data_IF_026869188020
#
_entry.id   IF_026869188020
#
_cell.length_a   1.000
_cell.length_b   1.000
_cell.length_c   1.000
_cell.angle_alpha   90.00
_cell.angle_beta   90.00
_cell.angle_gamma   90.00
#
_symmetry.space_group_name_H-M   'P 1'
#
loop_
_entity.id
_entity.type
_entity.pdbx_description
1 polymer ?
#
# COMPACT_ATOMS: atom_id res chain seq x y z
N UNK A 1 16.05 4.78 18.25
CA UNK A 1 15.70 3.81 17.39
C UNK A 1 14.71 3.92 16.29
N UNK A 2 15.28 5.49 15.46
CA UNK A 2 15.19 5.82 14.15
C UNK A 2 16.21 5.45 13.03
N UNK A 3 17.36 5.07 13.55
CA UNK A 3 18.98 5.00 12.65
C UNK A 3 19.16 3.43 12.33
N UNK A 4 18.23 2.85 13.25
CA UNK A 4 18.70 1.18 12.22
C UNK A 4 18.04 1.07 11.09
N UNK A 5 16.96 1.86 10.69
CA UNK A 5 16.33 2.07 9.36
C UNK A 5 16.94 2.38 7.95
N UNK A 6 17.66 3.11 8.51
CA UNK A 6 18.34 4.06 7.17
C UNK A 6 19.75 3.11 7.19
N UNK A 7 20.00 2.53 8.05
CA UNK A 7 21.76 1.68 8.28
C UNK A 7 20.85 0.68 7.17
N UNK A 8 19.89 -0.22 7.70
CA UNK A 8 19.52 -1.69 7.24
C UNK A 8 19.16 -0.98 5.50
N UNK A 9 18.42 0.10 5.22
CA UNK A 9 18.39 0.52 3.71
C UNK A 9 19.67 0.60 2.96
N UNK A 10 20.80 1.15 3.53
CA UNK A 10 22.03 1.68 2.69
C UNK A 10 22.80 0.21 2.85
N UNK A 11 22.03 -1.13 3.52
CA UNK A 11 23.07 -2.34 3.65
C UNK A 11 22.39 -3.07 2.73
N UNK A 12 21.18 -3.22 2.02
CA UNK A 12 20.29 -3.56 1.40
C UNK A 12 20.70 -3.29 -0.01
N UNK A 13 20.81 -1.83 0.08
CA UNK A 13 21.18 -1.17 -1.39
C UNK A 13 22.53 -1.92 -1.93
N UNK A 14 23.52 -1.87 -1.11
CA UNK A 14 24.68 -2.64 -1.40
C UNK A 14 24.96 -4.03 -1.46
N UNK A 15 24.20 -4.83 -0.80
CA UNK A 15 23.52 -6.12 -1.28
C UNK A 15 23.41 -6.30 -2.79
N UNK A 16 22.70 -5.37 -3.10
CA UNK A 16 21.82 -5.53 -4.35
C UNK A 16 22.75 -5.30 -5.26
N UNK A 17 23.70 -4.68 -5.34
CA UNK A 17 24.78 -4.36 -6.23
C UNK A 17 25.71 -5.62 -6.25
N UNK A 18 26.02 -6.03 -4.90
CA UNK A 18 26.61 -7.34 -5.74
C UNK A 18 26.42 -8.97 -5.52
N UNK A 19 24.90 -9.16 -5.33
CA UNK A 19 23.91 -10.27 -5.82
C UNK A 19 23.72 -10.15 -6.70
N UNK A 20 23.79 -11.49 -7.91
CA UNK A 20 23.01 -11.34 -8.94
C UNK A 20 21.35 -11.61 -8.87
N UNK A 21 20.74 -11.24 -7.32
CA UNK A 21 19.65 -11.46 -6.86
C UNK A 21 18.76 -9.78 -7.35
N UNK A 22 17.85 -10.47 -7.43
CA UNK A 22 15.99 -9.85 -8.21
C UNK A 22 15.79 -8.03 -7.12
N UNK A 23 16.67 -6.80 -7.41
CA UNK A 23 17.16 -5.63 -6.11
C UNK A 23 15.60 -5.77 -5.48
N UNK A 24 15.73 -6.05 -3.73
CA UNK A 24 14.73 -5.74 -3.34
C UNK A 24 14.72 -4.31 -2.90
N UNK A 25 13.34 -3.64 -3.19
CA UNK A 25 12.65 -2.36 -3.44
C UNK A 25 13.37 -1.84 -1.96
N UNK A 26 13.71 -0.40 -1.93
CA UNK A 26 14.74 0.39 -0.60
C UNK A 26 14.58 1.18 -1.32
N UNK A 27 13.19 1.74 -1.24
CA UNK A 27 12.57 2.99 -1.52
C UNK A 27 12.01 3.10 -0.23
N UNK A 28 12.09 4.24 0.38
CA UNK A 28 11.35 4.67 1.32
C UNK A 28 10.10 5.12 1.42
N UNK A 29 8.99 5.12 2.39
CA UNK A 29 7.81 5.95 2.18
C UNK A 29 7.48 7.19 1.55
N UNK A 30 8.51 7.98 2.14
CA UNK A 30 8.64 9.17 1.56
C UNK A 30 8.58 9.24 0.34
N UNK A 31 9.99 8.85 -0.47
CA UNK A 31 10.33 8.20 -1.48
C UNK A 31 9.12 7.72 -2.88
N UNK A 32 8.02 6.94 -1.83
CA UNK A 32 6.96 6.23 -2.99
C UNK A 32 6.02 7.24 -2.63
N UNK A 33 5.86 8.15 -1.93
CA UNK A 33 4.76 9.63 -1.90
C UNK A 33 5.49 10.71 -3.26
N UNK A 34 6.51 10.93 -2.96
CA UNK A 34 7.24 11.82 -4.34
C UNK A 34 6.78 11.06 -5.41
N UNK A 35 7.23 9.74 -5.87
CA UNK A 35 6.73 8.62 -7.03
C UNK A 35 4.87 9.05 -7.27
N UNK A 36 4.45 9.18 -6.45
CA UNK A 36 3.07 9.31 -6.93
C UNK A 36 2.89 11.07 -7.42
N UNK A 37 3.72 12.06 -7.07
CA UNK A 37 3.59 13.17 -7.12
C UNK A 37 3.78 13.28 -8.67
N UNK A 38 4.99 12.57 -9.04
CA UNK A 38 5.56 12.58 -10.33
C UNK A 38 4.91 12.12 -11.47
N UNK A 39 3.76 11.91 -11.66
CA UNK A 39 2.90 11.85 -12.90
C UNK A 39 3.46 10.92 -14.30
N UNK A 40 4.89 10.93 -14.09
CA UNK A 40 5.64 10.08 -15.11
C UNK A 40 6.05 8.64 -15.02
N UNK A 41 6.04 7.92 -16.05
CA UNK A 41 5.94 6.40 -15.87
C UNK A 41 7.45 5.81 -16.31
N UNK A 42 8.43 6.81 -16.70
CA UNK A 42 9.35 6.57 -17.51
C UNK A 42 10.47 6.12 -16.36
N UNK A 43 11.20 4.99 -16.70
CA UNK A 43 12.23 3.80 -16.12
C UNK A 43 13.13 5.09 -16.06
N UNK A 44 13.35 6.07 -15.92
CA UNK A 44 14.96 6.27 -16.07
C UNK A 44 15.91 6.95 -14.46
N UNK A 45 17.09 7.14 -14.79
CA UNK A 45 18.17 7.14 -14.00
C UNK A 45 17.28 8.69 -13.49
N UNK A 46 17.60 9.83 -13.57
CA UNK A 46 17.01 11.19 -13.74
C UNK A 46 15.34 11.33 -13.45
N UNK A 47 14.08 10.31 -13.25
CA UNK A 47 13.24 10.41 -12.63
C UNK A 47 13.14 10.09 -11.36
N UNK A 48 14.91 8.81 -11.11
CA UNK A 48 14.78 8.56 -10.06
C UNK A 48 15.46 9.53 -8.72
N UNK A 49 16.37 10.32 -9.46
CA UNK A 49 17.24 11.60 -8.96
C UNK A 49 16.34 12.85 -8.25
N UNK A 50 14.88 12.87 -8.95
CA UNK A 50 13.70 14.06 -9.13
C UNK A 50 13.31 12.92 -8.06
N UNK A 51 12.67 11.78 -7.91
CA UNK A 51 11.63 11.51 -6.62
C UNK A 51 12.67 11.51 -5.55
N UNK A 52 14.44 11.32 -5.26
CA UNK A 52 14.97 11.43 -4.11
C UNK A 52 14.93 13.10 -3.78
N UNK A 53 15.37 13.94 -4.52
CA UNK A 53 15.36 15.46 -4.17
C UNK A 53 13.56 15.70 -3.88
N UNK A 54 12.74 15.22 -4.54
CA UNK A 54 11.25 15.77 -3.83
C UNK A 54 10.83 15.19 -2.28
N UNK A 55 11.55 13.98 -2.42
CA UNK A 55 11.23 13.42 -0.67
C UNK A 55 12.10 13.92 0.41
N UNK A 56 13.32 14.89 -0.38
CA UNK A 56 14.39 15.25 0.68
C UNK A 56 13.02 16.81 1.08
N UNK A 57 12.56 16.99 0.11
CA UNK A 57 11.87 18.17 0.12
C UNK A 57 10.62 18.34 1.09
N UNK A 58 10.19 17.21 1.15
CA UNK A 58 8.59 16.70 1.35
C UNK A 58 9.13 16.24 3.52
N UNK A 59 10.39 15.89 3.10
CA UNK A 59 11.25 15.69 5.00
C UNK A 59 11.37 16.72 5.63
N UNK A 60 11.47 17.97 4.86
CA UNK A 60 11.76 19.20 5.29
C UNK A 60 10.38 19.87 5.45
N UNK A 61 9.28 19.73 4.97
CA UNK A 61 8.12 20.49 4.76
C UNK A 61 6.97 20.07 5.46
N UNK A 62 6.92 18.31 5.63
CA UNK A 62 5.79 18.08 6.45
C UNK A 62 6.79 16.82 7.58
N UNK A 63 5.11 16.45 8.70
CA UNK A 63 6.04 15.69 9.47
C UNK A 63 5.78 14.66 9.40
N UNK A 64 6.17 13.33 9.93
CA UNK A 64 6.13 12.19 9.46
C UNK A 64 4.60 11.29 9.40
N UNK A 65 3.92 11.83 10.55
CA UNK A 65 2.27 11.60 10.68
C UNK A 65 1.46 11.74 9.36
N UNK A 66 2.08 12.80 8.67
CA UNK A 66 1.18 13.63 7.56
C UNK A 66 2.04 12.94 6.02
N UNK A 67 3.34 12.49 6.05
CA UNK A 67 4.17 11.52 5.47
C UNK A 67 3.29 10.11 5.14
N UNK A 68 3.18 9.47 5.99
CA UNK A 68 2.68 8.38 6.56
C UNK A 68 0.92 8.48 5.92
N UNK A 69 0.34 9.50 6.52
CA UNK A 69 -1.15 9.96 6.28
C UNK A 69 -1.25 9.70 4.74
N UNK A 70 -0.42 10.42 3.96
CA UNK A 70 -0.46 10.43 2.31
C UNK A 70 -0.20 9.88 1.89
N UNK A 71 0.56 8.39 2.31
CA UNK A 71 0.95 7.37 1.78
C UNK A 71 0.21 6.16 1.80
N UNK A 72 -0.87 6.09 3.01
CA UNK A 72 -2.09 5.40 3.69
C UNK A 72 -3.11 5.81 2.36
N UNK A 73 -3.07 6.95 2.32
CA UNK A 73 -4.36 7.16 1.50
C UNK A 73 -4.22 7.10 -0.28
N UNK A 74 -3.13 6.97 -0.71
CA UNK A 74 -2.59 6.82 -1.70
C UNK A 74 -2.22 5.63 -2.56
N UNK A 75 -1.65 4.60 -1.55
CA UNK A 75 -0.56 3.67 -1.91
C UNK A 75 -2.23 2.31 -2.63
N UNK A 76 -1.32 1.88 -3.82
CA UNK A 76 -2.60 0.51 -4.18
C UNK A 76 -2.76 -0.82 -3.29
N UNK A 77 -3.50 -1.12 -3.10
CA UNK A 77 -3.66 -1.96 -2.25
C UNK A 77 -4.59 -3.40 -2.81
N UNK A 78 -4.48 -3.59 -4.09
CA UNK A 78 -5.29 -4.87 -5.18
C UNK A 78 -6.41 -4.08 -4.90
N UNK A 79 -7.30 -5.09 -5.31
CA UNK A 79 -8.96 -5.00 -6.14
C UNK A 79 -9.03 -3.93 -6.56
N UNK A 80 -8.58 -2.77 -7.00
CA UNK A 80 -8.57 -1.83 -7.93
C UNK A 80 -8.67 -0.85 -6.90
N UNK A 81 -8.01 -0.85 -5.46
CA UNK A 81 -8.23 -0.15 -4.63
C UNK A 81 -7.50 0.93 -4.27
N UNK A 82 -6.98 2.22 -4.34
CA UNK A 82 -6.45 2.75 -3.62
C UNK A 82 -6.63 3.78 -2.23
N UNK A 83 -5.54 3.82 -1.68
CA UNK A 83 -5.48 4.11 -0.02
C UNK A 83 -6.26 3.15 0.85
N UNK A 84 -6.23 3.43 2.13
CA UNK A 84 -6.76 2.26 2.78
C UNK A 84 -7.99 2.03 3.36
N UNK A 85 -8.82 3.28 3.39
CA UNK A 85 -10.10 3.73 3.56
C UNK A 85 -10.89 2.67 2.49
N UNK A 86 -10.48 2.75 1.25
CA UNK A 86 -11.38 2.11 0.03
C UNK A 86 -10.87 0.70 0.35
N UNK A 87 -9.79 0.30 0.92
CA UNK A 87 -9.35 -0.94 0.45
C UNK A 87 -10.32 -1.43 1.76
N UNK A 88 -10.44 -0.82 3.00
CA UNK A 88 -11.09 -1.18 4.31
C UNK A 88 -12.69 -1.33 3.78
N UNK A 89 -13.16 -0.74 2.91
CA UNK A 89 -14.51 -1.13 2.54
C UNK A 89 -14.79 -2.27 1.30
N UNK A 90 -13.71 -2.24 0.66
CA UNK A 90 -13.83 -3.26 -0.30
C UNK A 90 -13.51 -4.53 -0.05
N UNK A 91 -12.70 -4.94 0.99
CA UNK A 91 -11.99 -5.68 1.73
C UNK A 91 -13.11 -6.59 2.13
N UNK A 92 -13.87 -5.39 3.73
CA UNK A 92 -14.53 -5.89 4.87
C UNK A 92 -15.88 -5.07 5.29
N UNK A 93 -16.02 -4.82 3.99
CA UNK A 93 -17.01 -3.40 4.21
C UNK A 93 -17.49 -2.59 5.37
N UNK A 94 -16.01 -1.97 6.20
CA UNK A 94 -15.65 -1.59 6.89
C UNK A 94 -15.43 -0.55 6.99
N UNK A 95 -15.85 0.85 7.85
CA UNK A 95 -14.85 1.84 7.61
C UNK A 95 -13.61 1.49 8.44
N UNK A 96 -12.78 2.50 8.63
CA UNK A 96 -11.33 1.97 8.93
C UNK A 96 -11.30 2.08 10.82
N UNK A 97 -12.35 2.33 11.04
CA UNK A 97 -12.27 2.71 12.75
C UNK A 97 -13.30 1.34 13.01
N UNK A 98 -13.62 1.08 12.60
CA UNK A 98 -14.22 -0.66 12.63
C UNK A 98 -13.55 -2.14 11.99
N UNK A 99 -12.19 -1.42 11.39
CA UNK A 99 -11.32 -2.86 11.58
C UNK A 99 -10.57 -3.14 12.80
N UNK A 100 -10.78 -5.15 12.56
CA UNK A 100 -10.12 -5.45 13.79
C UNK A 100 -8.40 -5.36 13.84
N UNK A 101 -7.58 -5.95 14.48
CA UNK A 101 -6.51 -6.16 14.44
C UNK A 101 -5.90 -6.97 12.83
N UNK A 102 -6.21 -7.84 12.95
CA UNK A 102 -6.48 -9.14 11.82
C UNK A 102 -6.80 -8.51 10.43
N UNK A 103 -7.73 -7.32 10.27
CA UNK A 103 -7.70 -6.95 8.83
C UNK A 103 -6.97 -5.67 8.75
N UNK A 104 -6.42 -4.77 9.92
CA UNK A 104 -5.66 -3.51 9.92
C UNK A 104 -4.24 -4.85 9.35
N UNK A 105 -3.95 -6.11 10.32
CA UNK A 105 -2.71 -6.47 9.43
C UNK A 105 -2.53 -6.90 8.52
N UNK A 106 -3.71 -7.33 7.84
CA UNK A 106 -4.04 -7.74 6.58
C UNK A 106 -3.61 -6.42 5.37
N UNK A 107 -4.56 -5.25 5.69
CA UNK A 107 -4.39 -4.35 4.46
C UNK A 107 -2.88 -4.08 4.98
N UNK A 108 -2.54 -4.15 5.84
CA UNK A 108 -0.62 -3.82 6.13
C UNK A 108 0.15 -4.62 5.11
N UNK A 109 -0.29 -6.06 5.25
CA UNK A 109 0.38 -7.16 4.33
C UNK A 109 0.49 -6.82 3.12
N UNK A 110 -0.74 -6.00 2.36
CA UNK A 110 -0.97 -5.83 1.41
C UNK A 110 0.08 -4.82 0.04
N UNK A 111 0.74 -3.53 0.65
CA UNK A 111 1.42 -2.94 -0.19
C UNK A 111 3.02 -3.73 -0.93
N UNK A 112 3.62 -4.91 -0.08
CA UNK A 112 4.46 -5.39 -0.98
C UNK A 112 4.11 -6.10 -2.18
N UNK A 113 3.20 -6.70 -2.38
CA UNK A 113 2.46 -7.53 -3.75
C UNK A 113 1.09 -7.98 -3.41
N UNK A 114 -0.14 -6.47 -3.60
CA UNK A 114 -1.50 -6.94 -3.33
C UNK A 114 -1.77 -7.83 -4.21
N UNK A 115 -1.42 -7.91 -5.48
CA UNK A 115 -1.97 -9.20 -6.57
C UNK A 115 -1.63 -10.18 -5.96
N UNK A 116 -0.17 -10.53 -5.11
CA UNK A 116 0.12 -11.84 -4.78
C UNK A 116 -0.36 -12.18 -3.57
N UNK A 117 -1.21 -11.74 -2.94
CA UNK A 117 -1.94 -11.67 -1.60
C UNK A 117 -3.18 -11.02 -1.29
N UNK A 118 -3.84 -11.78 -2.73
CA UNK A 118 -5.27 -11.83 -2.70
C UNK A 118 -5.25 -12.99 -1.90
N UNK A 119 -6.26 -13.02 -1.31
CA UNK A 119 -7.18 -14.10 -0.82
C UNK A 119 -7.73 -15.09 -1.23
N UNK A 120 -8.34 -14.26 -2.49
CA UNK A 120 -9.25 -15.76 -3.08
C UNK A 120 -8.13 -16.18 -4.40
N UNK A 121 -6.67 -16.32 -4.42
CA UNK A 121 -6.65 -16.05 -5.51
C UNK A 121 -5.12 -17.26 -4.44
N UNK A 122 -4.52 -16.71 -3.61
CA UNK A 122 -3.54 -17.47 -2.99
C UNK A 122 -3.40 -17.21 -1.20
N UNK A 123 -4.62 -17.63 -0.33
CA UNK A 123 -4.93 -17.70 0.49
C UNK A 123 -4.07 -17.88 1.33
N UNK A 124 -3.23 -19.11 1.24
CA UNK A 124 -1.62 -19.35 2.18
C UNK A 124 -0.94 -18.18 1.71
N UNK A 125 -0.69 -17.62 1.02
CA UNK A 125 0.52 -16.34 0.81
C UNK A 125 -0.18 -15.22 1.30
N UNK A 126 -1.12 -15.12 1.33
CA UNK A 126 -1.71 -13.78 2.37
C UNK A 126 -1.81 -14.36 3.69
N UNK A 127 -2.55 -15.21 3.75
CA UNK A 127 -2.32 -15.80 5.88
C UNK A 127 -0.81 -15.45 6.22
N UNK A 128 0.39 -16.20 5.31
CA UNK A 128 1.00 -16.22 5.58
C UNK A 128 2.23 -14.67 5.99
N UNK A 129 1.59 -13.93 4.97
CA UNK A 129 1.70 -12.64 4.82
C UNK A 129 1.28 -11.90 6.07
N UNK A 130 0.14 -11.54 6.06
CA UNK A 130 -0.27 -11.47 7.57
C UNK A 130 0.00 -11.50 8.36
N UNK A 131 0.12 -13.08 8.72
CA UNK A 131 1.13 -13.60 10.13
C UNK A 131 2.36 -13.11 10.35
N UNK A 132 3.28 -12.91 9.82
CA UNK A 132 4.23 -12.44 9.32
C UNK A 132 4.49 -10.84 9.84
N UNK A 133 2.98 -9.73 9.38
CA UNK A 133 3.17 -8.50 10.11
C UNK A 133 2.50 -8.71 11.67
N UNK A 134 1.64 -9.49 11.87
CA UNK A 134 1.29 -9.98 12.87
C UNK A 134 2.24 -10.05 14.04
N UNK A 135 3.30 -11.15 14.07
CA UNK A 135 5.10 -10.98 14.06
C UNK A 135 5.72 -10.04 14.43
N UNK A 136 5.74 -9.15 13.31
CA UNK A 136 6.53 -8.09 13.55
C UNK A 136 5.86 -6.60 14.46
N UNK A 137 4.36 -7.02 14.61
CA UNK A 137 3.60 -6.32 15.85
C UNK A 137 4.05 -6.40 17.27
N UNK A 138 4.12 -8.03 17.34
CA UNK A 138 4.63 -8.68 18.66
C UNK A 138 6.23 -8.49 18.95
N UNK A 139 7.16 -8.86 17.86
CA UNK A 139 8.57 -8.39 18.50
C UNK A 139 8.86 -6.42 18.84
N UNK A 140 8.01 -5.84 18.45
CA UNK A 140 8.19 -4.26 18.27
C UNK A 140 7.34 -3.79 19.52
N UNK A 141 6.73 -4.85 20.49
CA UNK A 141 5.88 -4.10 21.03
C UNK A 141 4.52 -3.72 20.83
N UNK A 142 3.63 -3.77 20.04
CA UNK A 142 2.55 -3.26 19.51
C UNK A 142 1.52 -4.40 20.00
N UNK A 143 2.09 -5.32 19.94
CA UNK A 143 0.87 -6.11 20.67
C UNK A 143 1.55 -7.43 21.29
N UNK A 144 1.16 -7.69 22.56
CA UNK A 144 1.40 -8.80 23.79
C UNK A 144 1.83 -10.27 22.70
N UNK A 145 2.60 -11.56 23.53
CA UNK A 145 2.55 -12.69 23.13
C UNK A 145 1.11 -13.20 22.69
N UNK A 146 0.82 -13.32 24.28
CA UNK A 146 -0.91 -14.16 24.24
C UNK A 146 -1.92 -13.34 22.97
N UNK A 147 -1.72 -11.93 22.92
CA UNK A 147 -2.19 -11.30 21.56
C UNK A 147 -2.23 -12.30 20.40
N UNK A 148 -0.83 -12.36 20.27
CA UNK A 148 -0.75 -12.74 18.63
C UNK A 148 -0.44 -14.30 18.75
N UNK A 149 -0.55 -14.69 19.57
CA UNK A 149 -1.20 -16.46 19.54
C UNK A 149 -2.34 -16.65 19.18
N UNK A 150 -3.53 -15.43 19.71
CA UNK A 150 -4.76 -15.73 19.68
C UNK A 150 -5.25 -15.32 18.45
N UNK A 151 -4.35 -14.12 17.56
CA UNK A 151 -4.75 -13.66 16.14
C UNK A 151 -4.15 -14.65 15.05
N UNK A 152 -3.37 -14.91 15.51
CA UNK A 152 -2.78 -16.04 13.96
C UNK A 152 -2.66 -17.00 13.60
N UNK A 153 -4.07 -17.62 14.45
CA UNK A 153 -4.78 -18.53 13.74
C UNK A 153 -6.14 -18.29 13.45
N UNK A 154 -6.62 -16.75 13.61
CA UNK A 154 -7.86 -16.11 12.94
C UNK A 154 -8.16 -16.38 11.42
N UNK A 155 -8.67 -16.86 10.74
CA UNK A 155 -8.71 -17.01 9.05
C UNK A 155 -8.60 -15.95 8.72
N UNK A 156 -8.65 -15.18 7.39
CA UNK A 156 -8.40 -14.22 6.50
C UNK A 156 -9.96 -13.83 5.65
N UNK A 157 -11.18 -13.40 6.11
CA UNK A 157 -12.30 -13.41 6.19
C UNK A 157 -12.67 -11.93 5.10
N UNK A 158 -12.85 -12.43 3.61
CA UNK A 158 -12.73 -10.83 2.78
C UNK A 158 -14.39 -10.80 1.85
N UNK A 159 -14.79 -9.90 1.67
CA UNK A 159 -16.27 -9.55 0.57
C UNK A 159 -15.82 -9.16 -0.72
N UNK A 160 -14.00 -9.64 -1.51
CA UNK A 160 -14.03 -9.27 -2.58
C UNK A 160 -14.94 -9.88 -3.45
N UNK A 161 -15.49 -10.92 -3.97
CA UNK A 161 -16.48 -11.90 -4.52
C UNK A 161 -17.53 -11.84 -4.40
N UNK A 162 -18.17 -10.84 -3.84
CA UNK A 162 -20.07 -10.83 -3.23
C UNK A 162 -20.25 -9.82 -4.55
N UNK A 163 -19.14 -9.24 -5.20
CA UNK A 163 -19.68 -8.17 -6.28
C UNK A 163 -18.63 -8.50 -7.59
N UNK A 164 -19.75 -9.34 -8.40
CA UNK A 164 -18.96 -9.49 -9.87
C UNK A 164 -19.92 -8.35 -10.52
N UNK A 165 -20.61 -7.71 -10.19
CA UNK A 165 -21.16 -6.50 -10.72
C UNK A 165 -20.23 -5.09 -10.77
N UNK A 166 -19.64 -5.79 -11.58
CA UNK A 166 -18.55 -4.13 -11.38
C UNK A 166 -19.41 -3.52 -12.68
N UNK A 167 -19.96 -3.78 -13.84
CA UNK A 167 -20.59 -2.99 -14.36
C UNK A 167 -21.02 -1.92 -14.30
N UNK A 168 -21.76 -1.64 -13.12
CA UNK A 168 -22.13 -0.50 -12.68
C UNK A 168 -21.28 0.59 -12.08
N UNK A 169 -20.24 0.75 -12.07
CA UNK A 169 -19.27 1.13 -11.67
C UNK A 169 -18.60 2.13 -12.75
N UNK A 170 -18.30 0.98 -13.71
CA UNK A 170 -17.26 1.76 -15.19
C UNK A 170 -18.85 1.89 -15.84
N UNK A 171 -20.12 2.05 -15.86
CA UNK A 171 -20.84 2.38 -16.57
C UNK A 171 -21.13 4.23 -16.31
N UNK A 172 -21.07 3.98 -14.70
CA UNK A 172 -20.74 5.56 -14.39
C UNK A 172 -19.99 6.63 -14.17
N UNK A 173 -18.55 5.98 -14.24
CA UNK A 173 -17.47 6.64 -14.25
C UNK A 173 -17.76 6.79 -15.94
N UNK A 174 -17.60 6.28 -16.97
CA UNK A 174 -18.40 6.74 -18.49
C UNK A 174 -19.41 7.45 -18.51
N UNK A 175 -20.35 7.83 -17.49
CA UNK A 175 -21.78 8.65 -17.64
C UNK A 175 -20.81 10.06 -17.45
N UNK A 176 -20.36 10.12 -16.22
CA UNK A 176 -20.19 11.35 -15.58
C UNK A 176 -18.70 11.75 -16.83
N UNK A 177 -18.05 10.34 -17.13
CA UNK A 177 -16.36 11.65 -17.99
C UNK A 177 -17.36 12.37 -19.47
N UNK A 178 -18.85 11.36 -19.71
CA UNK A 178 -19.52 11.84 -20.68
C UNK A 178 -20.46 13.91 -20.30
N UNK A 179 -20.56 13.16 -19.45
CA UNK A 179 -21.14 14.63 -18.62
C UNK A 179 -20.07 16.05 -18.40
N UNK A 180 -19.00 15.62 -18.07
CA UNK A 180 -17.70 16.45 -18.07
C UNK A 180 -17.26 17.17 -19.72
N UNK A 181 -17.16 16.14 -20.38
CA UNK A 181 -17.09 16.39 -21.66
C UNK A 181 -17.94 17.27 -22.45
N UNK A 182 -19.09 16.87 -22.03
CA UNK A 182 -20.49 18.25 -22.97
C UNK A 182 -20.49 19.24 -21.79
N UNK A 183 -20.10 19.39 -20.96
CA UNK A 183 -19.87 20.72 -20.16
C UNK A 183 -18.65 21.55 -20.63
N UNK A 184 -17.53 20.89 -20.55
CA UNK A 184 -16.30 21.53 -20.63
C UNK A 184 -15.58 21.07 -22.30
N UNK A 185 -16.28 20.77 -22.70
CA UNK A 185 -15.24 20.16 -24.20
C UNK A 185 -13.80 18.82 -23.90
N UNK A 186 -13.53 18.42 -24.57
CA UNK A 186 -12.75 17.59 -24.66
C UNK A 186 -11.49 17.67 -24.07
N UNK A 187 -11.13 19.11 -24.25
CA UNK A 187 -9.39 19.64 -24.20
C UNK A 187 -9.11 19.68 -22.95
N UNK A 188 -10.19 19.45 -21.50
CA UNK A 188 -10.30 19.51 -20.15
C UNK A 188 -10.15 17.98 -19.56
N UNK A 189 -9.78 16.80 -19.68
CA UNK A 189 -9.22 15.34 -19.69
C UNK A 189 -8.14 14.70 -20.58
#
# INVERSE_FOLDING_TARGET
HCESSAASDVYKRQTNIFTNRRPEGASTITQQVAKNFLLSDELSISRKIKEALLAIKIENSLSKDRILELYLNQIYLGAGTYGVAAASNRYFKKSLKELNLVEAAYLAALPKAPSRYDPNKNYEKALARRNWVLSRMQINDFITSDTYEQLVNLPIKTFINENKNVFASDYYLEEIRKQIISIFGEDYL
#
